data_IF_903214566818
#
_entry.id   IF_903214566818
#
_cell.length_a   1.000
_cell.length_b   1.000
_cell.length_c   1.000
_cell.angle_alpha   90.00
_cell.angle_beta   90.00
_cell.angle_gamma   90.00
#
_symmetry.space_group_name_H-M   'P 1'
#
loop_
_entity.id
_entity.type
_entity.pdbx_description
1 polymer ?
#
# COMPACT_ATOMS: atom_id res chain seq x y z
N UNK A 1 -26.86 6.72 25.05
CA UNK A 1 -25.66 7.54 24.19
C UNK A 1 -24.69 6.66 23.35
N UNK A 2 -24.89 7.03 22.12
CA UNK A 2 -23.99 5.95 21.09
C UNK A 2 -22.58 6.29 20.83
N UNK A 3 -21.40 5.67 21.73
CA UNK A 3 -20.20 5.78 21.53
C UNK A 3 -20.20 5.84 19.88
N UNK A 4 -19.17 6.98 19.53
CA UNK A 4 -19.21 7.48 18.30
C UNK A 4 -18.26 6.08 17.63
N UNK A 5 -18.85 5.30 16.67
CA UNK A 5 -17.54 4.34 15.93
C UNK A 5 -16.20 4.94 15.97
N UNK A 6 -14.73 4.06 16.89
CA UNK A 6 -13.69 4.90 16.33
C UNK A 6 -13.62 5.11 15.07
N UNK A 7 -12.53 5.91 14.64
CA UNK A 7 -12.55 6.45 13.10
C UNK A 7 -11.88 5.10 12.41
N UNK A 8 -12.41 4.46 11.46
CA UNK A 8 -11.94 3.13 10.55
C UNK A 8 -10.65 3.41 9.85
N UNK A 9 -9.08 3.31 10.30
CA UNK A 9 -8.08 3.75 9.48
C UNK A 9 -8.41 2.82 8.13
N UNK A 10 -8.21 4.15 7.40
CA UNK A 10 -8.40 3.84 5.70
C UNK A 10 -6.73 3.91 5.29
N UNK A 11 -6.13 2.76 4.62
CA UNK A 11 -5.26 2.82 4.31
C UNK A 11 -5.23 2.63 2.73
N UNK A 12 -4.23 3.11 1.72
CA UNK A 12 -4.56 3.05 0.87
C UNK A 12 -3.55 2.74 -0.64
N UNK A 13 -3.86 1.38 -0.98
CA UNK A 13 -2.79 0.88 -1.95
C UNK A 13 -2.76 1.82 -3.37
N UNK A 14 -1.59 2.23 -3.68
CA UNK A 14 -1.43 2.42 -5.01
C UNK A 14 -1.28 1.44 -6.41
N UNK A 15 -2.19 0.99 -6.81
CA UNK A 15 -1.53 -0.28 -7.95
C UNK A 15 -1.34 0.14 -9.26
N UNK A 16 -0.79 1.49 -9.42
CA UNK A 16 -0.64 2.26 -10.42
C UNK A 16 1.22 1.80 -10.75
N UNK A 17 1.33 1.38 -12.08
CA UNK A 17 2.37 0.99 -12.52
C UNK A 17 2.86 1.45 -13.66
N UNK A 18 1.98 1.71 -14.94
CA UNK A 18 2.24 2.42 -15.84
C UNK A 18 1.77 4.28 -15.59
N UNK A 19 3.05 4.67 -16.65
CA UNK A 19 2.65 6.27 -16.65
C UNK A 19 1.59 6.90 -17.42
N UNK A 20 1.08 5.77 -18.32
CA UNK A 20 -0.36 6.75 -18.98
C UNK A 20 -1.48 5.99 -17.67
N UNK A 21 -1.73 5.67 -16.97
CA UNK A 21 -2.64 5.60 -16.01
C UNK A 21 -2.41 6.40 -15.01
N UNK A 22 -1.81 7.94 -15.33
CA UNK A 22 -2.14 8.60 -14.69
C UNK A 22 -2.15 10.01 -15.31
N UNK A 23 -3.25 10.95 -14.56
CA UNK A 23 -3.41 12.52 -14.86
C UNK A 23 -1.74 13.26 -15.40
N UNK A 24 -2.00 13.68 -16.45
CA UNK A 24 -0.64 14.48 -16.58
C UNK A 24 0.08 15.06 -15.51
N UNK A 25 -0.66 16.31 -14.68
CA UNK A 25 -0.67 16.84 -13.41
C UNK A 25 -0.17 15.97 -12.21
N UNK A 26 -0.86 14.85 -12.17
CA UNK A 26 -0.68 13.48 -11.16
C UNK A 26 0.79 13.09 -11.60
N UNK A 27 0.99 12.72 -12.52
CA UNK A 27 2.37 12.47 -13.17
C UNK A 27 3.35 13.31 -12.72
N UNK A 28 3.32 14.38 -13.05
CA UNK A 28 4.36 15.75 -13.23
C UNK A 28 4.68 15.81 -11.79
N UNK A 29 3.57 15.42 -10.32
CA UNK A 29 3.70 16.00 -9.32
C UNK A 29 4.71 14.06 -8.60
N UNK A 30 4.19 13.66 -8.96
CA UNK A 30 4.84 12.07 -8.89
C UNK A 30 6.48 12.08 -9.60
N UNK A 31 6.71 12.72 -10.29
CA UNK A 31 7.83 12.32 -11.02
C UNK A 31 8.77 13.44 -9.83
N UNK A 32 8.11 14.58 -9.40
CA UNK A 32 8.65 15.73 -8.74
C UNK A 32 9.58 15.10 -7.42
N UNK A 33 8.24 14.26 -6.69
CA UNK A 33 8.73 13.61 -5.45
C UNK A 33 9.53 12.53 -5.70
N UNK A 34 9.86 12.21 -6.78
CA UNK A 34 10.54 10.78 -6.78
C UNK A 34 12.00 11.30 -7.41
N UNK A 35 12.21 12.40 -7.83
CA UNK A 35 13.45 13.43 -8.12
C UNK A 35 13.64 13.61 -6.75
N UNK A 36 13.23 14.41 -5.98
CA UNK A 36 13.82 14.67 -4.88
C UNK A 36 14.21 13.80 -3.93
N UNK A 37 13.59 13.04 -3.75
CA UNK A 37 13.90 11.57 -3.13
C UNK A 37 15.03 11.03 -3.46
N UNK A 38 15.34 10.58 -5.22
CA UNK A 38 16.37 10.34 -5.59
C UNK A 38 17.73 11.21 -5.17
N UNK A 39 17.35 12.63 -4.85
CA UNK A 39 18.56 13.63 -4.77
C UNK A 39 19.03 13.99 -2.89
N UNK A 40 17.75 13.10 -1.99
CA UNK A 40 17.70 13.33 -1.16
C UNK A 40 17.32 14.56 -0.64
N UNK A 41 16.40 15.58 -1.51
CA UNK A 41 16.09 16.98 -0.88
C UNK A 41 14.52 16.57 -0.01
N UNK A 42 14.81 16.19 1.24
CA UNK A 42 13.85 15.90 2.18
C UNK A 42 13.19 16.98 2.72
N UNK A 43 13.28 18.26 2.72
CA UNK A 43 12.75 19.63 2.52
C UNK A 43 11.54 19.55 1.82
N UNK A 44 12.14 19.34 0.43
CA UNK A 44 11.26 19.45 -0.71
C UNK A 44 9.89 18.51 -0.85
N UNK A 45 10.84 17.02 -0.32
CA UNK A 45 9.56 15.80 -0.09
C UNK A 45 8.27 15.99 0.52
N UNK A 46 9.14 16.41 2.14
CA UNK A 46 8.06 17.00 3.18
C UNK A 46 6.94 18.25 2.40
N UNK A 47 7.81 18.98 1.59
CA UNK A 47 6.89 20.32 1.01
C UNK A 47 6.02 19.60 0.22
N UNK A 48 6.25 18.90 -0.80
CA UNK A 48 5.24 18.00 -1.45
C UNK A 48 4.20 17.18 -1.07
N UNK A 49 4.57 16.08 0.24
CA UNK A 49 3.56 15.13 0.79
C UNK A 49 2.65 16.47 1.57
N UNK A 50 2.77 17.50 1.54
CA UNK A 50 2.29 18.10 2.67
C UNK A 50 1.22 19.45 1.95
N UNK A 51 0.90 18.71 0.79
CA UNK A 51 0.00 19.65 -0.33
C UNK A 51 -1.21 18.60 0.44
N UNK A 52 -2.06 20.00 0.62
CA UNK A 52 -3.80 20.11 1.04
C UNK A 52 -4.99 19.91 0.29
N UNK A 53 -4.80 20.31 -0.49
CA UNK A 53 -6.22 21.34 -1.32
C UNK A 53 -6.82 20.64 -2.51
N UNK A 54 -8.02 21.09 -2.19
CA UNK A 54 -9.13 20.76 -3.10
C UNK A 54 -8.69 20.86 -5.14
N UNK A 55 -7.43 21.02 -5.76
CA UNK A 55 -7.14 20.68 -6.97
C UNK A 55 -6.66 19.75 -7.50
N UNK A 56 -6.29 18.34 -6.16
CA UNK A 56 -5.62 17.75 -6.81
C UNK A 56 -5.91 16.29 -5.76
N UNK A 57 -6.83 15.22 -6.72
CA UNK A 57 -7.01 14.33 -5.78
C UNK A 57 -6.04 13.96 -5.02
N UNK A 58 -5.49 13.29 -3.64
CA UNK A 58 -5.38 11.99 -3.18
C UNK A 58 -4.45 11.22 -3.46
N UNK A 59 -3.33 11.92 -4.62
CA UNK A 59 -2.75 11.27 -5.61
C UNK A 59 -1.04 10.85 -5.38
N UNK A 60 -0.20 11.40 -4.37
CA UNK A 60 0.89 11.44 -3.96
C UNK A 60 0.75 11.02 -2.60
N UNK A 61 1.45 10.16 -2.13
CA UNK A 61 1.48 9.59 -0.60
C UNK A 61 2.95 9.28 0.06
N UNK A 62 2.94 9.09 0.84
CA UNK A 62 4.60 8.45 1.17
C UNK A 62 5.00 7.52 0.44
N UNK A 63 4.03 6.62 0.22
CA UNK A 63 4.45 5.56 -0.39
C UNK A 63 4.59 5.58 -1.72
N UNK A 64 4.37 6.37 -2.66
CA UNK A 64 4.26 6.82 -3.94
C UNK A 64 5.74 6.37 -4.27
N UNK A 65 5.44 5.45 -5.80
CA UNK A 65 6.51 4.96 -6.19
C UNK A 65 6.52 5.45 -7.87
N UNK A 66 7.97 5.76 -8.46
CA UNK A 66 7.90 6.61 -10.05
C UNK A 66 7.38 5.26 -10.19
N UNK A 67 6.59 6.02 -11.22
CA UNK A 67 5.69 5.77 -12.17
C UNK A 67 6.38 4.69 -13.59
N UNK A 68 6.13 3.86 -13.97
CA UNK A 68 7.02 3.31 -14.94
C UNK A 68 8.21 2.33 -14.26
N UNK A 69 8.74 2.48 -12.94
CA UNK A 69 9.77 1.94 -12.36
C UNK A 69 9.07 0.74 -11.74
N UNK A 70 9.39 -0.39 -11.99
CA UNK A 70 9.13 -2.18 -11.52
C UNK A 70 9.93 -2.49 -10.64
N UNK A 71 11.12 -1.68 -10.46
CA UNK A 71 12.06 -2.11 -8.62
C UNK A 71 10.97 -2.05 -7.61
N UNK A 72 9.77 -1.36 -7.32
CA UNK A 72 8.94 -1.27 -6.14
C UNK A 72 9.91 -0.21 -5.00
N UNK A 73 10.73 0.52 -5.23
CA UNK A 73 11.41 1.54 -4.42
C UNK A 73 10.59 2.65 -4.20
N UNK A 74 10.32 2.57 -2.96
CA UNK A 74 9.39 3.66 -1.79
C UNK A 74 10.29 4.51 -1.51
N UNK A 75 10.14 5.77 -1.18
CA UNK A 75 10.71 6.55 -0.15
C UNK A 75 11.49 6.27 1.00
N UNK A 76 10.73 5.50 2.38
CA UNK A 76 11.80 4.83 2.68
C UNK A 76 12.64 3.79 2.13
N UNK A 77 12.87 3.00 1.29
CA UNK A 77 14.21 2.56 0.80
C UNK A 77 14.89 3.80 0.05
N UNK A 78 14.79 4.79 -0.46
CA UNK A 78 15.70 5.85 -0.97
C UNK A 78 16.17 6.41 0.35
N UNK A 79 15.41 6.58 1.86
CA UNK A 79 16.16 7.19 2.51
C UNK A 79 17.29 6.02 3.57
N UNK A 80 16.62 4.76 3.63
CA UNK A 80 16.81 3.40 3.69
C UNK A 80 18.90 3.44 2.54
N UNK A 81 18.77 3.33 1.57
CA UNK A 81 20.24 3.52 0.72
C UNK A 81 20.80 3.83 0.85
N UNK A 82 20.26 5.98 1.25
CA UNK A 82 20.93 7.31 1.59
C UNK A 82 21.53 7.38 2.61
N UNK A 83 21.39 6.31 4.04
CA UNK A 83 21.71 6.50 4.96
C UNK A 83 21.12 7.93 5.91
N UNK A 84 19.80 8.16 5.08
CA UNK A 84 19.32 9.45 6.23
C UNK A 84 18.99 9.88 7.32
N UNK A 85 19.05 10.78 7.57
CA UNK A 85 19.01 11.08 8.96
C UNK A 85 17.91 10.59 9.92
N UNK A 86 17.77 9.99 10.80
CA UNK A 86 16.18 8.96 11.47
C UNK A 86 15.45 10.51 11.28
N UNK A 87 15.70 11.61 11.77
CA UNK A 87 14.48 12.51 11.74
C UNK A 87 13.46 12.25 10.18
N UNK A 88 14.39 12.45 9.13
CA UNK A 88 13.68 11.94 7.72
C UNK A 88 12.71 11.07 7.67
N UNK A 89 13.29 9.73 8.47
CA UNK A 89 12.23 8.29 8.65
C UNK A 89 10.78 8.61 9.39
N UNK A 90 11.41 9.64 10.42
CA UNK A 90 10.37 9.76 11.42
C UNK A 90 9.31 10.65 10.74
N UNK A 91 9.77 11.93 9.75
CA UNK A 91 9.19 13.09 9.08
C UNK A 91 8.18 11.89 8.20
N UNK A 92 8.78 10.77 7.22
CA UNK A 92 8.16 10.06 6.29
C UNK A 92 7.09 8.94 6.91
N UNK A 93 7.59 8.56 7.98
CA UNK A 93 6.47 7.65 8.73
C UNK A 93 5.28 8.57 9.63
N UNK A 94 5.71 9.32 9.69
CA UNK A 94 4.23 10.84 10.13
C UNK A 94 3.05 11.04 9.53
N UNK A 95 3.97 11.16 7.95
CA UNK A 95 3.31 11.46 6.50
C UNK A 95 2.80 9.75 5.90
N UNK A 96 2.22 8.67 6.99
CA UNK A 96 1.62 7.58 6.33
C UNK A 96 2.62 6.74 5.92
N UNK A 97 4.29 6.69 5.39
CA UNK A 97 5.02 5.38 4.75
C UNK A 97 5.27 4.53 5.43
N UNK A 98 4.69 3.03 5.09
CA UNK A 98 4.38 1.92 5.26
C UNK A 98 6.38 1.35 5.84
N UNK A 99 6.50 1.30 6.74
CA UNK A 99 7.99 0.30 7.09
C UNK A 99 8.12 -1.10 6.96
N UNK A 100 7.00 -1.71 6.65
CA UNK A 100 6.28 -3.04 6.01
C UNK A 100 6.69 -3.47 4.82
N UNK A 101 6.79 -2.11 4.01
CA UNK A 101 6.41 -1.98 2.02
C UNK A 101 7.58 -2.75 1.71
N UNK A 102 7.81 -3.85 0.47
CA UNK A 102 8.59 -4.06 0.11
C UNK A 102 9.09 -4.10 -1.19
N UNK A 103 9.76 -4.38 -1.98
CA UNK A 103 10.37 -3.81 -2.93
C UNK A 103 10.00 -5.18 -3.96
N UNK A 104 10.36 -5.38 -5.09
CA UNK A 104 10.02 -6.07 -6.48
C UNK A 104 10.77 -7.38 -5.21
N UNK A 105 11.72 -6.95 -5.08
CA UNK A 105 13.32 -8.24 -4.25
C UNK A 105 12.57 -8.51 -3.36
N UNK A 106 11.41 -7.71 -2.65
CA UNK A 106 11.22 -8.45 -1.19
C UNK A 106 11.80 -7.65 -0.10
N UNK A 107 12.69 -6.59 -0.53
CA UNK A 107 13.31 -5.88 0.62
C UNK A 107 12.83 -5.10 1.13
N UNK A 108 12.11 -4.79 2.86
CA UNK A 108 11.99 -3.37 3.28
C UNK A 108 13.13 -2.58 3.47
N UNK A 109 12.79 -1.31 3.63
CA UNK A 109 13.77 -0.19 4.03
C UNK A 109 14.69 -0.34 5.27
N UNK A 110 13.97 -1.07 6.21
CA UNK A 110 14.70 -1.80 7.18
C UNK A 110 16.24 -2.85 6.92
N UNK A 111 15.78 -3.41 5.94
CA UNK A 111 16.40 -4.75 5.29
C UNK A 111 17.90 -4.04 4.43
N UNK A 112 17.21 -2.89 3.95
CA UNK A 112 17.85 -2.25 2.63
C UNK A 112 18.96 -1.41 3.78
N UNK A 113 19.13 -1.09 4.80
CA UNK A 113 19.61 -0.03 5.70
C UNK A 113 20.02 -0.71 6.94
N UNK A 114 19.99 -2.36 6.81
CA UNK A 114 20.74 -3.53 7.84
C UNK A 114 22.39 -3.91 6.26
N UNK A 115 21.80 -3.96 5.53
CA UNK A 115 22.90 -4.89 4.94
C UNK A 115 23.59 -3.75 4.53
N UNK A 116 23.48 -2.23 3.95
CA UNK A 116 24.23 -0.81 3.88
C UNK A 116 24.70 -0.52 5.24
N UNK A 117 24.83 -1.22 6.25
CA UNK A 117 25.38 -1.14 7.80
C UNK A 117 24.88 0.17 8.18
N UNK A 118 23.70 0.71 8.46
CA UNK A 118 23.15 1.76 8.57
C UNK A 118 22.24 1.72 10.14
N UNK A 119 22.98 0.88 11.12
CA UNK A 119 22.10 0.31 11.77
C UNK A 119 20.96 1.00 12.49
N UNK A 120 21.36 2.00 12.99
CA UNK A 120 20.53 3.32 13.82
C UNK A 120 19.74 3.40 12.99
N UNK A 121 19.44 3.70 11.56
CA UNK A 121 18.55 3.98 10.82
C UNK A 121 18.06 3.08 10.93
N UNK A 122 18.79 1.03 10.52
CA UNK A 122 17.38 0.40 10.57
C UNK A 122 16.68 -0.17 11.87
N UNK A 123 17.00 -0.03 12.66
CA UNK A 123 16.20 0.16 14.17
C UNK A 123 15.16 0.90 14.07
N UNK A 124 15.23 1.71 12.97
CA UNK A 124 14.17 3.27 13.27
C UNK A 124 13.07 2.92 11.94
N UNK A 125 13.71 2.15 11.14
CA UNK A 125 12.54 1.24 9.87
C UNK A 125 12.08 -0.23 10.54
N UNK A 126 12.42 -0.25 11.11
CA UNK A 126 11.93 -1.69 11.63
C UNK A 126 10.30 -1.27 11.85
N UNK A 127 10.20 -2.19 11.09
CA UNK A 127 7.83 -2.66 11.02
C UNK A 127 7.65 -3.16 13.23
N UNK A 128 6.59 -2.73 12.79
CA UNK A 128 5.71 -3.01 14.07
C UNK A 128 4.67 -3.54 14.07
N UNK A 129 4.23 -4.76 13.68
CA UNK A 129 3.15 -5.42 13.47
C UNK A 129 2.41 -5.26 14.70
N UNK A 130 1.01 -5.01 14.76
CA UNK A 130 0.09 -4.98 16.13
C UNK A 130 -0.53 -6.54 15.74
N UNK A 131 -0.71 -7.27 15.10
CA UNK A 131 -1.08 -8.62 14.04
C UNK A 131 0.47 -9.70 13.91
N UNK A 132 0.41 -10.68 14.36
CA UNK A 132 1.56 -11.81 14.39
C UNK A 132 1.47 -12.50 13.23
N UNK A 133 1.62 -12.23 12.02
CA UNK A 133 1.83 -13.90 11.77
C UNK A 133 3.12 -14.19 11.03
N UNK A 134 3.67 -15.50 10.94
CA UNK A 134 4.90 -15.54 10.08
C UNK A 134 4.81 -15.35 8.48
N UNK A 135 6.10 -15.22 8.05
CA UNK A 135 6.31 -14.91 6.55
C UNK A 135 5.94 -15.37 5.53
N UNK A 136 5.59 -16.63 5.89
CA UNK A 136 4.96 -17.52 4.70
C UNK A 136 3.56 -18.01 4.77
N UNK A 137 2.81 -17.69 6.22
CA UNK A 137 1.29 -17.63 5.94
C UNK A 137 1.26 -16.18 5.32
N UNK A 138 1.70 -14.66 5.49
CA UNK A 138 1.37 -14.00 4.71
C UNK A 138 1.77 -13.91 3.17
N UNK A 139 2.94 -14.75 2.50
CA UNK A 139 2.87 -14.87 1.29
C UNK A 139 2.24 -16.00 0.69
N UNK A 140 1.91 -16.46 1.53
CA UNK A 140 0.48 -17.54 0.58
C UNK A 140 -0.71 -16.29 0.50
N UNK A 141 -1.34 -15.91 1.67
CA UNK A 141 -2.41 -15.30 1.57
C UNK A 141 -2.29 -14.06 0.59
N UNK A 142 -1.16 -13.36 0.22
CA UNK A 142 -0.45 -12.72 -0.49
C UNK A 142 -0.66 -12.89 -2.24
N UNK A 143 -0.44 -14.14 -2.24
CA UNK A 143 -0.44 -15.10 -3.73
C UNK A 143 -1.99 -14.84 -4.11
N UNK A 144 -2.79 -15.89 -3.17
CA UNK A 144 -4.31 -16.13 -3.16
C UNK A 144 -4.98 -14.05 -3.53
N UNK A 145 -3.94 -13.29 -2.50
CA UNK A 145 -5.20 -11.82 -3.00
C UNK A 145 -4.56 -11.22 -4.29
N UNK A 146 -2.86 -11.41 -4.89
CA UNK A 146 -2.46 -11.18 -6.26
C UNK A 146 -3.54 -11.98 -7.39
N UNK A 147 -3.64 -13.56 -6.86
CA UNK A 147 -4.53 -14.18 -7.98
C UNK A 147 -6.05 -13.50 -8.32
N UNK A 148 -6.44 -13.52 -6.94
CA UNK A 148 -7.94 -12.75 -6.97
C UNK A 148 -7.96 -11.54 -7.98
N UNK A 149 -6.71 -10.19 -7.18
CA UNK A 149 -6.89 -9.38 -7.84
C UNK A 149 -7.15 -9.44 -9.44
N UNK A 150 -6.18 -10.22 -9.60
CA UNK A 150 -5.73 -10.30 -11.32
C UNK A 150 -7.20 -10.84 -11.75
N UNK A 151 -7.30 -11.87 -11.51
CA UNK A 151 -8.98 -12.21 -12.14
C UNK A 151 -10.23 -11.36 -12.57
N UNK A 152 -9.75 -10.54 -11.31
CA UNK A 152 -11.11 -9.41 -11.06
C UNK A 152 -10.80 -8.37 -11.97
N UNK A 153 -9.69 -8.08 -12.39
CA UNK A 153 -8.53 -6.93 -13.13
C UNK A 153 -8.51 -7.25 -14.82
N UNK A 154 -8.89 -8.89 -14.76
CA UNK A 154 -8.35 -9.12 -16.24
C UNK A 154 -8.66 -8.30 -17.85
N UNK A 155 -9.68 -8.20 -17.23
CA UNK A 155 -10.41 -7.13 -18.52
C UNK A 155 -10.09 -5.94 -18.89
N UNK A 156 -9.11 -5.12 -17.97
CA UNK A 156 -8.42 -3.91 -18.03
C UNK A 156 -7.30 -4.37 -18.71
N UNK A 157 -6.90 -5.28 -18.89
CA UNK A 157 -5.33 -5.66 -19.73
C UNK A 157 -4.51 -4.63 -19.62
N UNK A 158 -4.28 -4.44 -18.10
CA UNK A 158 -2.84 -3.66 -17.72
C UNK A 158 -2.27 -4.13 -16.91
N UNK A 159 -0.92 -3.66 -16.50
CA UNK A 159 -0.24 -4.54 -15.28
C UNK A 159 -0.57 -3.76 -13.90
N UNK A 160 -0.58 -4.40 -12.74
CA UNK A 160 -0.76 -3.83 -11.50
C UNK A 160 -0.09 -3.86 -10.50
N UNK A 161 0.09 -2.99 -9.33
CA UNK A 161 0.97 -3.31 -8.39
C UNK A 161 0.30 -4.31 -7.23
N UNK A 162 0.38 -5.26 -7.02
CA UNK A 162 -0.08 -6.03 -6.32
C UNK A 162 -0.20 -5.78 -4.61
N UNK A 163 -1.22 -5.35 -3.97
CA UNK A 163 -1.52 -5.39 -2.79
C UNK A 163 -0.81 -6.25 -1.72
N UNK A 164 0.38 -6.12 -0.75
CA UNK A 164 1.08 -6.06 0.31
C UNK A 164 0.13 -6.27 1.54
N UNK A 165 0.37 -7.25 2.78
CA UNK A 165 -0.57 -7.39 3.71
C UNK A 165 0.02 -6.83 4.82
N UNK A 166 1.90 -6.30 4.70
CA UNK A 166 2.14 -5.79 5.68
C UNK A 166 1.54 -4.44 6.73
N UNK A 167 1.02 -3.26 5.15
CA UNK A 167 0.26 -2.21 6.20
C UNK A 167 -0.89 -2.76 6.77
N UNK A 168 -1.18 -3.70 6.64
CA UNK A 168 -2.87 -4.25 7.27
C UNK A 168 -1.89 -5.26 8.69
N UNK A 169 -0.81 -5.94 9.13
CA UNK A 169 -0.37 -6.39 10.04
C UNK A 169 0.24 -5.24 11.04
N UNK A 170 0.37 -4.01 10.91
CA UNK A 170 0.57 -2.67 11.22
C UNK A 170 -0.67 -2.52 11.88
N UNK A 171 -1.46 -2.14 11.20
CA UNK A 171 -2.82 -1.66 11.19
C UNK A 171 -4.06 -2.63 11.29
N UNK A 172 -4.29 -3.92 12.29
CA UNK A 172 -5.37 -4.98 11.55
C UNK A 172 -6.83 -4.00 11.96
N UNK A 173 -6.81 -3.24 12.33
CA UNK A 173 -8.61 -2.52 12.20
C UNK A 173 -8.55 -1.94 11.22
N UNK A 174 -7.25 -1.61 10.29
CA UNK A 174 -7.44 -0.98 9.07
C UNK A 174 -8.69 -1.40 8.10
N UNK A 175 -9.14 -0.64 7.07
CA UNK A 175 -9.38 -1.19 5.50
C UNK A 175 -8.22 -0.26 4.45
N UNK A 176 -7.83 -1.56 4.26
CA UNK A 176 -6.94 -1.32 2.81
C UNK A 176 -7.83 -1.20 1.55
N UNK A 177 -7.65 0.21 0.77
CA UNK A 177 -8.46 0.52 -0.11
C UNK A 177 -7.23 0.11 -1.44
N UNK A 178 -7.50 -0.96 -2.65
CA UNK A 178 -6.82 -1.07 -2.95
C UNK A 178 -7.16 -0.09 -4.54
N UNK A 179 -6.59 0.82 -4.95
CA UNK A 179 -6.99 1.68 -6.26
C UNK A 179 -6.69 1.42 -7.45
N UNK A 180 -7.32 1.16 -8.20
CA UNK A 180 -6.93 0.14 -9.62
C UNK A 180 -6.88 1.44 -10.73
N UNK A 181 -6.09 1.58 -11.27
CA UNK A 181 -6.52 2.26 -12.77
C UNK A 181 -7.13 1.99 -13.53
N UNK A 182 -8.53 2.65 -14.63
CA UNK A 182 -9.46 2.09 -15.00
C UNK A 182 -10.56 1.83 -15.30
N UNK A 183 -10.50 1.45 -13.12
CA UNK A 183 -11.71 0.73 -12.56
C UNK A 183 -12.13 1.41 -11.90
N UNK A 184 -13.70 1.93 -12.17
CA UNK A 184 -14.70 2.69 -11.09
C UNK A 184 -14.86 1.91 -9.92
N UNK A 185 -13.72 2.11 -9.02
CA UNK A 185 -13.57 1.70 -7.74
C UNK A 185 -12.69 1.12 -7.44
N UNK A 186 -12.95 -0.30 -6.47
CA UNK A 186 -11.37 -1.03 -6.25
C UNK A 186 -11.89 -2.24 -5.41
N UNK A 187 -10.99 -2.45 -4.72
CA UNK A 187 -10.59 -3.58 -3.52
C UNK A 187 -10.86 -2.86 -2.21
N UNK A 188 -11.24 -3.30 -1.53
CA UNK A 188 -11.80 -2.90 0.54
C UNK A 188 -11.37 -4.16 1.10
N UNK A 189 -9.94 -4.35 1.36
CA UNK A 189 -9.40 -5.81 2.03
C UNK A 189 -9.24 -5.05 3.41
N UNK A 190 -9.72 -6.05 4.30
CA UNK A 190 -9.79 -6.30 6.13
C UNK A 190 -9.31 -7.06 6.52
N UNK A 191 -9.08 -7.35 7.43
CA UNK A 191 -9.15 -8.47 8.27
C UNK A 191 -10.23 -8.80 8.36
N UNK A 192 -11.07 -10.17 8.81
CA UNK A 192 -12.23 -10.89 8.55
C UNK A 192 -12.79 -11.04 10.66
N UNK A 193 -13.15 -10.42 10.91
CA UNK A 193 -13.63 -10.13 12.06
C UNK A 193 -14.57 -11.58 12.90
N UNK A 194 -14.42 -12.37 13.95
CA UNK A 194 -14.59 -13.42 14.27
C UNK A 194 -14.75 -14.86 13.53
N UNK A 195 -13.28 -14.65 13.01
CA UNK A 195 -12.66 -16.16 12.08
C UNK A 195 -11.57 -16.36 12.53
N UNK A 196 -11.37 -17.67 13.15
CA UNK A 196 -10.59 -18.19 14.30
C UNK A 196 -8.79 -18.27 13.41
N UNK A 197 -9.27 -18.39 12.32
CA UNK A 197 -8.08 -18.42 11.37
C UNK A 197 -7.70 -17.06 10.30
N UNK A 198 -6.39 -16.79 10.22
CA UNK A 198 -6.06 -15.41 9.29
C UNK A 198 -6.40 -15.43 7.91
N UNK A 199 -7.84 -14.67 7.90
CA UNK A 199 -8.26 -14.29 7.08
C UNK A 199 -8.80 -12.88 6.50
N UNK A 200 -8.43 -12.58 5.13
CA UNK A 200 -8.67 -11.45 4.56
C UNK A 200 -10.38 -11.22 3.78
N UNK A 201 -10.74 -10.60 4.49
CA UNK A 201 -11.98 -9.89 3.77
C UNK A 201 -11.34 -9.00 2.63
N UNK A 202 -11.67 -10.03 1.20
CA UNK A 202 -11.74 -8.67 0.46
C UNK A 202 -13.05 -8.73 -0.25
N UNK A 203 -13.64 -6.98 0.20
CA UNK A 203 -15.24 -6.06 -0.85
C UNK A 203 -14.69 -6.12 -2.43
N UNK A 204 -14.94 -6.52 -3.39
CA UNK A 204 -14.86 -5.57 -4.77
C UNK A 204 -16.17 -4.47 -5.02
N UNK A 205 -15.66 -3.35 -4.77
CA UNK A 205 -16.90 -2.12 -4.83
C UNK A 205 -16.59 -1.55 -6.47
N UNK A 206 -17.77 -1.53 -6.92
CA UNK A 206 -17.84 -0.86 -8.45
C UNK A 206 -19.30 -0.11 -7.51
N UNK A 207 -18.71 1.36 -8.09
CA UNK A 207 -19.99 2.40 -8.04
C UNK A 207 -20.81 2.74 -9.09
N UNK A 208 -21.02 1.46 -10.03
CA UNK A 208 -22.30 1.44 -10.94
C UNK A 208 -23.16 0.75 -10.31
N UNK A 209 -24.48 1.30 -10.49
CA UNK A 209 -25.38 1.02 -10.20
C UNK A 209 -25.63 -0.75 -10.91
N UNK A 210 -25.66 -1.78 -9.87
CA UNK A 210 -25.70 -3.31 -10.41
C UNK A 210 -24.44 -3.46 -10.26
N UNK A 211 -23.12 -2.77 -9.97
CA UNK A 211 -22.39 -3.44 -9.54
C UNK A 211 -22.35 -4.73 -8.59
N UNK A 212 -22.11 -6.35 -8.77
CA UNK A 212 -21.91 -7.52 -7.95
C UNK A 212 -21.18 -7.20 -7.19
N UNK A 213 -21.66 -6.31 -6.00
CA UNK A 213 -20.80 -6.82 -4.55
C UNK A 213 -20.71 -8.14 -4.26
N UNK A 214 -19.14 -8.48 -4.26
CA UNK A 214 -18.87 -9.64 -3.96
C UNK A 214 -18.05 -9.24 -2.57
N UNK A 215 -17.53 -10.65 -1.67
CA UNK A 215 -16.98 -10.39 -1.02
C UNK A 215 -16.19 -11.92 -0.82
N UNK A 216 -14.86 -11.67 -1.34
CA UNK A 216 -14.66 -13.02 -0.95
C UNK A 216 -13.52 -13.36 0.48
N UNK A 217 -13.25 -14.18 1.19
CA UNK A 217 -12.52 -14.71 2.21
C UNK A 217 -11.28 -14.96 1.15
N UNK A 218 -9.92 -14.59 1.42
CA UNK A 218 -8.72 -15.02 1.46
C UNK A 218 -7.85 -15.46 2.41
N UNK A 219 -7.33 -16.88 2.33
CA UNK A 219 -6.90 -17.48 3.41
C UNK A 219 -5.37 -17.93 3.36
N UNK A 220 -4.40 -18.62 3.96
CA UNK A 220 -3.53 -19.30 3.70
C UNK A 220 -3.65 -20.68 2.01
N UNK A 221 -4.86 -21.05 2.52
CA UNK A 221 -5.54 -22.33 1.71
C UNK A 221 -6.11 -22.16 0.45
N UNK A 222 -6.67 -20.93 0.43
CA UNK A 222 -7.07 -20.22 -0.91
C UNK A 222 -8.39 -19.11 -0.62
N UNK A 223 -9.22 -18.76 -1.76
CA UNK A 223 -10.24 -18.34 -1.93
C UNK A 223 -11.49 -18.48 -2.15
N UNK A 224 -12.50 -18.15 -1.05
CA UNK A 224 -13.69 -18.50 -1.18
C UNK A 224 -14.45 -17.50 -1.38
N UNK A 225 -15.89 -17.58 -1.96
CA UNK A 225 -16.93 -16.56 -1.91
C UNK A 225 -17.48 -17.00 -1.15
N UNK A 226 -17.96 -15.89 -0.29
CA UNK A 226 -18.88 -15.65 0.80
C UNK A 226 -20.28 -15.19 0.57
N UNK A 227 -20.49 -13.81 -0.33
CA UNK A 227 -21.44 -13.33 -0.58
C UNK A 227 -21.08 -12.38 -1.83
N UNK A 228 -22.64 -13.00 -2.33
CA UNK A 228 -22.85 -11.76 -4.17
C UNK A 228 -24.19 -11.20 -3.64
N UNK A 229 -23.88 -10.34 -3.59
CA UNK A 229 -25.21 -8.80 -4.21
C UNK A 229 -25.89 -9.32 -5.51
N UNK A 230 -26.60 -9.86 -6.10
CA UNK A 230 -27.57 -9.76 -6.76
C UNK A 230 -28.13 -8.73 -7.49
#
# INVERSE_FOLDING_TARGET
MVRPAPAVTQLLWDAVVERSDLEPTVLALRDALSDAVEQGHWAHVATLLDRTDDDLPSALSANALRAGDRTGTAPLHHAARQGAHPDVVDDLVARGAWRTLRTAEGETAEAVARRLGHVSLAERLRPEPAMALDDEAVADIETFLRALVEVRTRRLARPLRHPQLGPLLEYPDATMWVRVPGMYGGFACRWAEDIGEPTVEVRSASRVVGGSGRTHHVTVEGIELVTRVL
#
